data_IF_592887730049
#
_entry.id   IF_592887730049
#
_cell.length_a   1.000
_cell.length_b   1.000
_cell.length_c   1.000
_cell.angle_alpha   90.00
_cell.angle_beta   90.00
_cell.angle_gamma   90.00
#
_symmetry.space_group_name_H-M   'P 1'
#
loop_
_entity.id
_entity.type
_entity.pdbx_description
1 polymer ?
#
# COMPACT_ATOMS: atom_id res chain seq x y z
N UNK A 1 -2.46 12.29 -12.15
CA UNK A 1 -3.33 13.03 -11.33
C UNK A 1 -2.34 13.07 -9.91
N UNK A 2 -2.34 11.61 -10.00
CA UNK A 2 -1.21 11.54 -8.77
C UNK A 2 -0.30 12.27 -8.30
N UNK A 3 0.78 12.03 -9.77
CA UNK A 3 1.90 12.96 -10.05
C UNK A 3 1.95 14.58 -9.69
N UNK A 4 0.56 15.14 -9.58
CA UNK A 4 0.47 16.16 -9.77
C UNK A 4 -0.01 17.34 -8.16
N UNK A 5 -0.61 15.69 -7.39
CA UNK A 5 -0.96 15.78 -5.99
C UNK A 5 0.89 15.70 -5.77
N UNK A 6 1.13 14.86 -5.96
CA UNK A 6 2.73 14.33 -5.05
C UNK A 6 3.92 16.42 -5.52
N UNK A 7 3.41 17.20 -5.90
CA UNK A 7 4.40 17.96 -6.31
C UNK A 7 4.03 19.23 -5.43
N UNK A 8 2.78 19.20 -4.86
CA UNK A 8 2.48 19.92 -4.32
C UNK A 8 2.60 19.47 -2.89
N UNK A 9 2.79 18.30 -2.03
CA UNK A 9 3.26 18.09 -0.47
C UNK A 9 5.23 18.42 -0.03
N UNK A 10 5.15 18.60 0.90
CA UNK A 10 6.51 19.14 1.29
C UNK A 10 7.76 17.85 1.25
N UNK A 11 8.55 18.59 0.84
CA UNK A 11 9.95 17.36 1.21
C UNK A 11 9.83 16.48 2.06
N UNK A 12 9.75 16.56 3.00
CA UNK A 12 9.06 15.84 4.03
C UNK A 12 7.92 14.84 4.15
N UNK A 13 6.72 15.00 3.53
CA UNK A 13 5.70 14.71 2.67
C UNK A 13 5.54 13.52 1.91
N UNK A 14 6.69 14.30 1.05
CA UNK A 14 7.27 13.38 -0.09
C UNK A 14 7.98 11.95 0.25
N UNK A 15 8.95 12.28 1.24
CA UNK A 15 9.78 11.17 1.85
C UNK A 15 8.87 10.42 2.35
N UNK A 16 8.10 10.59 3.23
CA UNK A 16 7.17 9.94 3.79
C UNK A 16 6.30 9.18 3.11
N UNK A 17 6.00 9.71 2.14
CA UNK A 17 4.84 9.28 1.21
C UNK A 17 5.35 7.85 0.34
N UNK A 18 6.71 8.34 0.03
CA UNK A 18 7.37 7.10 -0.86
C UNK A 18 7.87 6.01 -0.25
N UNK A 19 7.67 6.25 1.21
CA UNK A 19 8.52 5.37 2.16
C UNK A 19 7.11 4.04 2.31
N UNK A 20 6.38 4.85 2.60
CA UNK A 20 4.59 4.28 2.57
C UNK A 20 4.15 2.95 1.45
N UNK A 21 4.80 3.85 0.23
CA UNK A 21 4.07 3.53 -0.74
C UNK A 21 5.32 2.37 -1.53
N UNK A 22 6.37 2.90 -1.18
CA UNK A 22 7.53 1.31 -1.28
C UNK A 22 7.48 0.19 0.11
N UNK A 23 6.95 0.72 1.37
CA UNK A 23 6.54 -0.45 1.82
C UNK A 23 5.63 -1.12 1.45
N UNK A 24 4.03 -0.64 0.60
CA UNK A 24 2.96 -0.96 0.19
C UNK A 24 3.57 -1.95 -1.13
N UNK A 25 4.54 -1.65 -2.06
CA UNK A 25 4.93 -2.34 -2.81
C UNK A 25 5.43 -3.79 -2.36
N UNK A 26 6.56 -3.71 -1.47
CA UNK A 26 7.04 -4.80 -0.72
C UNK A 26 6.17 -5.30 -0.49
N UNK A 27 4.82 -5.09 0.79
CA UNK A 27 4.23 -5.97 1.42
C UNK A 27 3.27 -6.50 0.24
N UNK A 28 3.26 -5.96 -0.83
CA UNK A 28 2.40 -6.82 -2.44
C UNK A 28 3.37 -8.19 -2.50
N UNK A 29 4.38 -8.11 -2.45
CA UNK A 29 5.84 -9.08 -3.19
C UNK A 29 5.25 -9.92 -2.26
N UNK A 30 5.14 -10.10 -1.29
CA UNK A 30 5.44 -10.68 0.08
C UNK A 30 4.12 -11.14 0.24
N UNK A 31 2.85 -11.13 -0.21
CA UNK A 31 1.42 -11.36 -0.83
C UNK A 31 1.58 -12.49 -1.80
N UNK A 32 1.85 -12.07 -2.84
CA UNK A 32 1.57 -12.78 -4.40
C UNK A 32 2.92 -13.97 -3.84
N UNK A 33 4.14 -13.57 -3.89
CA UNK A 33 5.47 -14.89 -4.01
C UNK A 33 4.73 -15.80 -3.29
N UNK A 34 4.61 -15.67 -1.59
CA UNK A 34 3.98 -16.74 -0.58
C UNK A 34 2.73 -17.53 -1.29
N UNK A 35 1.86 -16.28 -1.67
CA UNK A 35 0.77 -16.91 -2.11
C UNK A 35 0.23 -17.85 -3.04
N UNK A 36 1.44 -17.97 -3.70
CA UNK A 36 2.05 -18.52 -5.15
C UNK A 36 2.32 -19.60 -5.24
N UNK A 37 3.80 -19.60 -4.27
CA UNK A 37 4.24 -20.90 -3.87
C UNK A 37 2.97 -21.58 -3.09
N UNK A 38 2.38 -21.48 -2.00
CA UNK A 38 1.80 -21.79 -1.30
C UNK A 38 0.62 -22.77 -1.95
N UNK A 39 -0.03 -22.37 -3.50
CA UNK A 39 -0.92 -22.80 -4.08
C UNK A 39 0.12 -23.88 -5.04
N UNK A 40 1.19 -24.07 -5.54
CA UNK A 40 2.18 -24.59 -5.99
C UNK A 40 2.09 -26.35 -4.78
N UNK A 41 3.06 -25.88 -3.70
CA UNK A 41 3.34 -26.63 -2.52
C UNK A 41 1.73 -27.38 -1.93
N UNK A 42 0.38 -26.60 -1.93
CA UNK A 42 -0.46 -27.54 -1.91
C UNK A 42 -0.97 -28.56 -2.80
N UNK A 43 -0.67 -28.25 -4.28
CA UNK A 43 -1.33 -29.08 -5.66
C UNK A 43 -0.23 -30.06 -5.28
N UNK A 44 1.32 -29.99 -4.80
CA UNK A 44 2.44 -31.16 -4.72
C UNK A 44 2.38 -31.52 -3.07
N UNK A 45 1.05 -31.83 -2.68
CA UNK A 45 0.69 -31.98 -1.21
C UNK A 45 2.05 -31.96 -0.27
N UNK A 46 2.34 -31.19 -0.63
CA UNK A 46 3.12 -30.49 0.24
C UNK A 46 2.63 -29.63 1.65
N UNK A 47 1.91 -30.42 2.29
CA UNK A 47 1.11 -29.51 3.08
C UNK A 47 1.29 -28.80 4.11
N UNK A 48 2.62 -28.92 4.50
CA UNK A 48 3.25 -28.46 5.78
C UNK A 48 3.69 -26.83 5.45
N UNK A 49 4.39 -26.97 4.02
CA UNK A 49 4.89 -25.42 3.31
C UNK A 49 4.08 -25.02 2.45
N UNK A 50 2.66 -25.53 2.47
CA UNK A 50 1.81 -24.64 1.81
C UNK A 50 1.08 -23.89 3.17
N UNK A 51 1.13 -24.13 4.57
CA UNK A 51 0.81 -23.99 5.25
C UNK A 51 1.38 -22.51 6.26
N UNK A 52 3.03 -22.76 6.02
CA UNK A 52 4.13 -21.99 5.80
C UNK A 52 3.46 -20.66 5.00
N UNK A 53 3.36 -20.66 3.58
CA UNK A 53 3.29 -19.74 2.52
C UNK A 53 1.61 -19.16 2.65
N UNK A 54 1.03 -20.10 3.04
CA UNK A 54 -0.39 -19.09 3.66
C UNK A 54 -0.49 -18.15 4.81
N UNK A 55 0.30 -18.36 6.02
CA UNK A 55 0.40 -17.80 7.14
C UNK A 55 1.66 -16.55 6.84
N UNK A 56 2.26 -16.55 5.82
CA UNK A 56 3.06 -15.17 5.07
C UNK A 56 2.31 -14.76 4.91
N UNK A 57 1.47 -15.06 3.87
CA UNK A 57 0.58 -13.73 3.07
C UNK A 57 -0.67 -13.66 3.84
N UNK A 58 -1.11 -14.25 5.03
CA UNK A 58 -2.62 -14.27 5.72
C UNK A 58 -1.70 -12.79 6.58
N UNK A 59 -0.53 -12.45 6.85
CA UNK A 59 0.11 -11.72 7.98
C UNK A 59 0.71 -10.57 7.06
N UNK A 60 1.11 -10.42 5.62
CA UNK A 60 1.32 -9.50 4.74
C UNK A 60 0.24 -8.55 4.73
N UNK A 61 -0.70 -9.45 4.20
CA UNK A 61 -2.18 -8.43 3.58
C UNK A 61 -2.56 -7.83 4.58
N UNK A 62 -2.69 -7.80 6.20
CA UNK A 62 -2.94 -6.21 7.04
C UNK A 62 -1.59 -5.34 7.00
N UNK A 63 -0.63 -5.71 6.90
CA UNK A 63 0.57 -4.98 6.75
C UNK A 63 0.11 -4.09 5.63
N UNK A 64 0.15 -4.50 4.35
CA UNK A 64 -0.55 -4.14 3.31
C UNK A 64 -1.92 -2.96 3.20
N UNK A 65 -2.77 -3.29 4.32
CA UNK A 65 -4.05 -2.36 4.03
C UNK A 65 -3.54 -1.04 5.11
N UNK A 66 -3.00 -1.34 5.81
CA UNK A 66 -2.49 -0.44 7.10
C UNK A 66 -1.53 0.29 6.33
N UNK A 67 -0.33 0.01 5.29
CA UNK A 67 0.48 0.88 4.56
C UNK A 67 -0.09 1.76 3.44
N UNK A 68 -1.07 0.95 2.79
CA UNK A 68 -2.06 1.64 2.02
C UNK A 68 -3.23 2.38 2.28
N UNK A 69 -3.59 2.71 3.41
CA UNK A 69 -4.47 3.50 4.32
C UNK A 69 -3.88 4.76 4.44
N UNK A 70 -2.12 4.64 4.47
CA UNK A 70 -1.78 5.64 5.41
C UNK A 70 -1.34 6.27 3.98
N UNK A 71 -0.65 5.90 2.73
CA UNK A 71 -0.55 6.21 2.00
C UNK A 71 -1.57 6.91 1.22
N UNK A 72 -2.98 6.66 1.13
CA UNK A 72 -4.33 7.36 0.71
C UNK A 72 -4.39 8.72 1.77
N UNK A 73 -4.66 8.38 3.01
CA UNK A 73 -4.39 9.59 3.76
C UNK A 73 -3.24 10.94 3.77
N UNK A 74 -1.97 10.54 3.03
CA UNK A 74 -1.35 11.47 3.38
C UNK A 74 -1.88 12.51 1.75
N UNK A 75 -2.36 11.62 0.45
CA UNK A 75 -2.74 11.99 -0.31
C UNK A 75 -4.41 12.71 -0.50
N UNK A 76 -5.10 12.58 0.69
CA UNK A 76 -5.95 13.20 0.93
C UNK A 76 -5.83 14.73 1.49
N UNK A 77 -4.86 14.69 2.60
CA UNK A 77 -4.29 16.14 2.98
C UNK A 77 -4.06 17.00 1.62
N UNK A 78 -3.17 16.42 1.06
CA UNK A 78 -2.57 16.71 -0.04
C UNK A 78 -4.11 17.60 -0.85
N UNK A 79 -4.76 17.13 -1.13
CA UNK A 79 -5.75 17.12 -2.18
C UNK A 79 -6.79 18.08 -1.42
N UNK A 80 -7.19 18.13 0.37
CA UNK A 80 -7.68 18.97 0.94
C UNK A 80 -6.74 20.50 0.49
N UNK A 81 -5.31 20.78 1.17
CA UNK A 81 -4.73 21.61 0.62
C UNK A 81 -4.88 21.95 -0.63
N UNK A 82 -4.90 21.29 -2.13
CA UNK A 82 -4.82 22.04 -3.07
C UNK A 82 -6.28 22.38 -3.43
N UNK A 83 -7.65 22.15 -2.86
CA UNK A 83 -8.80 22.60 -3.02
C UNK A 83 -9.08 24.18 -2.53
N UNK A 84 -8.36 24.23 -1.45
CA UNK A 84 -7.79 25.44 -0.51
C UNK A 84 -7.11 26.38 -1.15
N UNK A 85 -6.17 25.80 -1.75
CA UNK A 85 -5.56 27.20 -2.84
C UNK A 85 -6.44 27.45 -4.15
N UNK A 86 -7.08 26.22 -4.73
CA UNK A 86 -7.51 26.78 -5.94
C UNK A 86 -8.87 27.59 -5.60
N UNK A 87 -9.36 27.90 -4.39
CA UNK A 87 -10.61 28.59 -3.75
C UNK A 87 -11.53 27.98 -4.35
N UNK A 88 -11.44 26.85 -4.08
CA UNK A 88 -13.11 25.64 -4.23
C UNK A 88 -13.01 25.48 -2.86
N UNK A 89 -13.71 26.13 -2.16
CA UNK A 89 -14.42 25.44 -0.52
C UNK A 89 -15.59 24.49 -1.50
N UNK A 90 -15.66 23.62 -0.90
CA UNK A 90 -16.91 22.67 -0.81
C UNK A 90 -18.03 23.03 -1.34
N UNK A 91 -18.11 22.50 -2.62
CA UNK A 91 -19.52 22.59 -3.24
C UNK A 91 -20.26 20.92 -2.89
N UNK A 92 -21.18 21.43 -1.80
CA UNK A 92 -21.57 20.10 -0.79
C UNK A 92 -22.42 19.07 -1.94
#
# INVERSE_FOLDING_TARGET
>A
MQDFLRDRLSKDEIERYELYDGLAVICTQFMVWPGLLGLICYASQMRSAAFVCWAIAAVALPLMLLTGQRARALLKVAEKRYLAIMGVHDLD
#
